data_IF_162308118587
#
_entry.id   IF_162308118587
#
_cell.length_a   1.000
_cell.length_b   1.000
_cell.length_c   1.000
_cell.angle_alpha   90.00
_cell.angle_beta   90.00
_cell.angle_gamma   90.00
#
_symmetry.space_group_name_H-M   'P 1'
#
loop_
_entity.id
_entity.type
_entity.pdbx_description
1 polymer ?
#
# COMPACT_ATOMS: atom_id res chain seq x y z
N UNK A 1 14.94 5.78 -1.18
CA UNK A 1 14.41 5.62 -2.89
C UNK A 1 13.06 6.27 -2.58
N UNK A 2 12.94 7.55 -3.16
CA UNK A 2 11.47 8.00 -3.23
C UNK A 2 10.82 8.27 -4.29
N UNK A 3 9.74 8.82 -4.52
CA UNK A 3 9.00 9.09 -5.57
C UNK A 3 7.62 10.11 -5.01
N UNK A 4 7.03 11.07 -5.76
CA UNK A 4 6.30 12.15 -5.56
C UNK A 4 5.07 12.11 -6.39
N UNK A 5 3.96 12.58 -6.01
CA UNK A 5 2.91 12.54 -6.56
C UNK A 5 2.02 13.50 -6.82
N UNK A 6 1.93 14.25 -8.29
CA UNK A 6 0.94 15.23 -8.17
C UNK A 6 -0.50 15.30 -7.91
N UNK A 7 -0.86 16.21 -7.64
CA UNK A 7 -2.50 16.49 -7.23
C UNK A 7 -3.37 16.15 -8.64
N UNK A 8 -4.02 15.16 -9.12
CA UNK A 8 -4.89 14.47 -10.09
C UNK A 8 -5.91 14.66 -10.38
N UNK A 9 -6.84 15.63 -9.58
CA UNK A 9 -8.08 16.44 -10.00
C UNK A 9 -7.87 17.27 -10.76
N UNK A 10 -8.24 17.32 -11.83
CA UNK A 10 -8.49 18.77 -12.96
C UNK A 10 -9.51 18.37 -13.67
N UNK A 11 -10.44 19.34 -13.83
CA UNK A 11 -11.27 19.07 -15.36
C UNK A 11 -10.75 19.66 -16.55
N UNK A 12 -9.44 19.61 -16.72
CA UNK A 12 -8.88 20.03 -17.91
C UNK A 12 -7.48 19.63 -17.74
N UNK A 13 -6.29 19.14 -18.93
CA UNK A 13 -5.08 18.36 -18.73
C UNK A 13 -3.84 19.11 -18.33
N UNK A 14 -3.68 20.36 -18.96
CA UNK A 14 -2.96 21.44 -18.89
C UNK A 14 -2.37 21.58 -17.13
N UNK A 15 -3.12 21.32 -15.90
CA UNK A 15 -2.13 21.43 -14.70
C UNK A 15 -1.84 20.49 -14.45
N UNK A 16 -2.11 18.75 -15.47
CA UNK A 16 -1.60 17.91 -14.71
C UNK A 16 -0.53 17.43 -15.74
N UNK A 17 -0.38 18.11 -16.63
CA UNK A 17 0.97 18.11 -17.46
C UNK A 17 2.38 18.91 -16.72
N UNK A 18 1.28 20.03 -16.11
CA UNK A 18 2.96 20.94 -15.23
C UNK A 18 3.30 19.95 -13.93
N UNK A 19 2.59 19.44 -13.35
CA UNK A 19 2.36 18.04 -12.52
C UNK A 19 3.69 17.24 -12.66
N UNK A 20 3.35 16.33 -14.23
CA UNK A 20 4.57 15.36 -14.59
C UNK A 20 5.56 15.70 -15.24
N UNK A 21 5.57 17.46 -15.55
CA UNK A 21 7.32 17.75 -15.73
C UNK A 21 7.24 17.99 -14.67
N UNK A 22 6.90 18.56 -13.43
CA UNK A 22 7.31 18.75 -11.95
C UNK A 22 8.53 17.63 -11.60
N UNK A 23 8.19 16.32 -12.18
CA UNK A 23 8.75 15.00 -11.34
C UNK A 23 7.77 14.03 -10.57
N UNK A 24 6.24 14.91 -11.05
CA UNK A 24 5.45 13.20 -10.40
C UNK A 24 5.48 12.45 -11.02
N UNK A 25 5.59 11.06 -10.25
CA UNK A 25 5.90 9.89 -10.48
C UNK A 25 4.36 9.20 -10.94
N UNK A 26 3.28 9.83 -10.42
CA UNK A 26 2.40 9.50 -10.61
C UNK A 26 1.36 10.48 -10.12
N UNK A 27 0.17 10.07 -10.26
CA UNK A 27 -1.27 11.56 -9.85
C UNK A 27 -1.87 10.63 -9.21
N UNK A 28 -2.36 11.53 -7.91
CA UNK A 28 -3.58 11.50 -6.99
C UNK A 28 -4.61 11.77 -6.97
N UNK A 29 -5.72 11.26 -7.28
CA UNK A 29 -7.37 11.64 -6.84
C UNK A 29 -8.05 11.02 -5.33
N UNK A 30 -8.16 12.38 -5.19
CA UNK A 30 -8.97 12.36 -3.79
C UNK A 30 -10.41 13.29 -3.52
N UNK A 31 -11.00 12.57 -2.64
CA UNK A 31 -13.03 13.24 -2.88
C UNK A 31 -12.93 14.68 -2.44
N UNK A 32 -11.71 14.67 -1.37
CA UNK A 32 -11.62 16.39 -1.01
C UNK A 32 -11.59 17.35 -2.29
N UNK A 33 -11.05 16.81 -3.53
CA UNK A 33 -10.73 18.01 -4.63
C UNK A 33 -11.38 17.32 -5.59
N UNK A 34 -12.60 17.13 -5.62
CA UNK A 34 -13.66 16.13 -6.14
C UNK A 34 -12.74 15.19 -7.26
N UNK A 35 -13.27 13.43 -6.45
CA UNK A 35 -13.19 12.70 -7.76
C UNK A 35 -14.61 12.69 -8.41
N UNK A 36 -14.62 13.32 -9.83
CA UNK A 36 -15.85 12.92 -10.12
C UNK A 36 -15.73 12.37 -11.69
N UNK A 37 -16.52 11.85 -12.11
CA UNK A 37 -15.91 10.65 -13.47
C UNK A 37 -15.50 11.61 -14.54
N UNK A 38 -15.20 12.63 -14.50
CA UNK A 38 -14.73 13.68 -15.56
C UNK A 38 -13.56 14.09 -15.31
N UNK A 39 -13.16 14.13 -13.55
CA UNK A 39 -11.65 14.44 -13.11
C UNK A 39 -10.87 13.39 -13.62
N UNK A 40 -11.66 11.86 -13.08
CA UNK A 40 -11.03 10.58 -13.19
C UNK A 40 -10.67 10.53 -14.74
N UNK A 41 -11.65 10.14 -15.67
CA UNK A 41 -10.91 10.32 -17.01
C UNK A 41 -9.89 11.77 -17.43
N UNK A 42 -9.95 12.08 -17.32
CA UNK A 42 -8.77 13.41 -17.51
C UNK A 42 -7.43 12.89 -16.64
N UNK A 43 -7.48 12.61 -15.85
CA UNK A 43 -6.36 12.33 -14.83
C UNK A 43 -5.57 10.76 -15.73
N UNK A 44 -6.56 9.50 -15.90
CA UNK A 44 -6.17 8.46 -16.37
C UNK A 44 -5.76 8.88 -18.00
N UNK A 45 -6.44 9.81 -18.42
CA UNK A 45 -5.89 10.18 -19.93
C UNK A 45 -4.37 10.47 -20.17
N UNK A 46 -4.25 12.02 -19.13
CA UNK A 46 -2.58 12.18 -19.07
C UNK A 46 -1.99 10.75 -18.74
N UNK A 47 -2.00 10.56 -17.67
CA UNK A 47 -1.45 9.05 -17.38
C UNK A 47 -1.40 8.27 -18.30
N UNK A 48 -2.05 7.75 -19.08
CA UNK A 48 -1.96 6.99 -20.43
C UNK A 48 -1.17 7.85 -21.33
N UNK A 49 -0.78 9.07 -21.87
CA UNK A 49 -0.16 9.39 -22.29
C UNK A 49 1.68 10.02 -21.93
N UNK A 50 1.64 9.42 -20.26
CA UNK A 50 3.14 9.85 -20.13
C UNK A 50 3.34 8.40 -19.10
N UNK A 51 2.66 6.95 -19.08
CA UNK A 51 3.28 5.90 -18.49
C UNK A 51 3.47 5.97 -17.52
N UNK A 52 2.40 6.92 -16.95
CA UNK A 52 2.81 7.14 -15.32
C UNK A 52 1.66 6.48 -14.59
N UNK A 53 1.64 6.21 -12.85
CA UNK A 53 0.49 5.64 -12.50
C UNK A 53 -0.63 6.99 -12.02
N UNK A 54 -2.27 5.94 -12.07
CA UNK A 54 -3.12 6.97 -11.11
C UNK A 54 -3.34 6.25 -9.56
N UNK A 55 -3.45 6.97 -8.65
CA UNK A 55 -3.80 6.47 -7.83
C UNK A 55 -5.08 7.33 -6.81
N UNK A 56 -6.17 6.54 -6.16
CA UNK A 56 -7.44 7.33 -6.63
C UNK A 56 -7.57 6.47 -4.81
N UNK A 57 -8.29 7.69 -4.11
CA UNK A 57 -9.39 7.67 -2.79
C UNK A 57 -10.63 8.11 -3.73
N UNK A 58 -11.20 7.14 -3.35
CA UNK A 58 -12.96 7.37 -3.91
C UNK A 58 -14.25 7.89 -3.23
N UNK A 59 -14.87 8.51 -4.08
CA UNK A 59 -15.69 9.40 -3.44
C UNK A 59 -16.62 8.76 -2.02
N UNK A 60 -16.33 9.03 -0.93
CA UNK A 60 -16.74 8.43 0.05
C UNK A 60 -18.66 8.62 0.23
N UNK A 61 -19.06 10.04 0.08
CA UNK A 61 -20.32 10.40 0.27
C UNK A 61 -21.21 9.93 -0.95
N UNK A 62 -20.46 9.38 -1.84
CA UNK A 62 -21.11 9.13 -3.54
C UNK A 62 -21.92 10.89 -4.44
N UNK A 63 -21.09 11.76 -3.72
CA UNK A 63 -21.55 13.05 -4.31
C UNK A 63 -21.00 13.28 -5.64
N UNK A 64 -20.72 12.54 -5.91
CA UNK A 64 -20.39 12.68 -7.69
C UNK A 64 -21.04 11.38 -8.58
N UNK A 65 -22.08 10.57 -7.66
CA UNK A 65 -22.22 9.25 -8.32
C UNK A 65 -21.58 7.79 -7.38
N UNK A 66 -22.20 6.46 -7.58
CA UNK A 66 -22.36 5.33 -6.70
C UNK A 66 -20.89 4.72 -7.08
N UNK A 67 -20.61 4.05 -6.81
CA UNK A 67 -19.05 3.25 -6.97
C UNK A 67 -19.39 2.54 -8.37
N UNK A 68 -20.62 2.10 -8.82
CA UNK A 68 -20.74 2.25 -10.70
C UNK A 68 -20.26 3.06 -11.55
N UNK A 69 -20.49 4.63 -11.15
CA UNK A 69 -20.18 5.36 -11.67
C UNK A 69 -18.71 5.74 -11.82
N UNK A 70 -18.16 5.77 -10.29
CA UNK A 70 -16.12 5.63 -10.33
C UNK A 70 -16.00 4.46 -11.28
N UNK A 71 -16.12 3.06 -11.40
CA UNK A 71 -15.99 1.88 -11.95
C UNK A 71 -15.89 2.42 -13.55
N UNK A 72 -17.05 2.81 -14.20
CA UNK A 72 -17.57 2.88 -15.36
C UNK A 72 -16.51 4.49 -16.11
N UNK A 73 -15.99 5.12 -14.96
CA UNK A 73 -15.15 6.24 -15.76
C UNK A 73 -13.38 5.82 -15.36
N UNK A 74 -13.09 4.48 -14.73
CA UNK A 74 -11.96 3.96 -15.00
C UNK A 74 -11.85 3.86 -16.50
N UNK A 75 -13.11 3.08 -17.22
CA UNK A 75 -13.02 2.83 -18.94
C UNK A 75 -11.95 1.77 -19.25
N UNK A 76 -11.90 0.77 -18.23
CA UNK A 76 -10.96 -0.55 -18.27
C UNK A 76 -9.28 -0.08 -18.07
N UNK A 77 -8.89 1.14 -17.73
CA UNK A 77 -7.98 1.59 -17.94
C UNK A 77 -7.17 0.94 -16.44
N UNK A 78 -6.49 0.88 -16.22
CA UNK A 78 -5.50 0.24 -14.91
C UNK A 78 -5.42 1.61 -13.90
N UNK A 79 -6.05 1.49 -12.58
CA UNK A 79 -5.79 2.19 -11.51
C UNK A 79 -5.34 1.62 -10.24
N UNK A 80 -4.44 2.57 -9.33
CA UNK A 80 -4.07 1.50 -8.00
C UNK A 80 -5.55 2.26 -6.60
N UNK A 81 -6.32 1.71 -6.79
CA UNK A 81 -7.37 2.30 -5.27
C UNK A 81 -6.58 2.27 -3.71
N UNK A 82 -6.72 2.99 -3.07
CA UNK A 82 -6.10 3.00 -1.86
C UNK A 82 -7.80 2.36 -0.89
N UNK A 83 -7.05 1.98 0.55
CA UNK A 83 -7.85 1.48 1.44
C UNK A 83 -8.99 0.83 0.56
N UNK A 84 -9.01 0.23 -0.17
CA UNK A 84 -10.09 -0.40 -0.96
C UNK A 84 -10.94 -1.31 0.26
N UNK A 85 -11.18 -1.43 0.92
CA UNK A 85 -12.15 -2.17 2.00
C UNK A 85 -13.24 -0.84 2.46
N UNK A 86 -13.09 0.68 2.37
CA UNK A 86 -13.54 1.48 2.86
C UNK A 86 -13.21 2.12 3.56
N UNK A 87 -13.01 1.92 5.34
CA UNK A 87 -13.33 2.59 6.47
C UNK A 87 -11.81 3.61 6.34
N UNK A 88 -10.92 3.74 5.38
CA UNK A 88 -9.83 4.78 5.23
C UNK A 88 -10.56 5.62 3.83
N UNK A 89 -11.87 5.56 3.38
CA UNK A 89 -12.26 6.26 3.01
C UNK A 89 -12.26 5.31 1.38
N UNK A 90 -13.72 6.29 0.51
CA UNK A 90 -14.14 5.43 -0.89
C UNK A 90 -15.76 4.76 -0.34
N UNK A 91 -16.51 4.79 -1.57
CA UNK A 91 -17.76 4.68 -1.41
C UNK A 91 -18.34 3.50 -0.31
N UNK A 92 -18.46 3.92 0.64
CA UNK A 92 -18.73 2.98 1.57
C UNK A 92 -20.51 2.42 1.38
N UNK A 93 -20.32 1.07 1.53
CA UNK A 93 -20.04 0.14 1.72
C UNK A 93 -19.32 -0.71 0.54
N UNK A 94 -19.43 -0.26 -0.35
CA UNK A 94 -19.47 -1.02 -1.55
C UNK A 94 -17.77 -0.40 -2.24
N UNK A 95 -17.03 -0.12 -2.31
CA UNK A 95 -15.59 0.01 -2.97
C UNK A 95 -14.85 -1.11 -2.86
N UNK A 96 -15.07 -1.92 -1.60
CA UNK A 96 -14.69 -3.57 -1.75
C UNK A 96 -14.54 -4.53 -2.99
N UNK A 97 -16.02 -4.22 -3.85
CA UNK A 97 -16.25 -4.72 -4.72
C UNK A 97 -14.39 -4.94 -5.97
N UNK A 98 -14.15 -3.72 -6.09
CA UNK A 98 -13.08 -3.21 -6.63
C UNK A 98 -11.54 -3.90 -6.66
N UNK A 99 -11.83 -4.50 -5.76
CA UNK A 99 -10.66 -5.64 -5.31
C UNK A 99 -10.97 -6.98 -6.80
N UNK A 100 -11.86 -6.82 -6.99
CA UNK A 100 -11.88 -8.30 -7.91
C UNK A 100 -12.17 -7.92 -9.54
N UNK A 101 -11.89 -6.54 -9.75
CA UNK A 101 -11.88 -5.58 -10.84
C UNK A 101 -10.59 -6.40 -11.56
N UNK A 102 -10.30 -6.59 -12.64
CA UNK A 102 -8.64 -7.15 -13.55
C UNK A 102 -8.17 -5.61 -14.10
N UNK A 103 -8.90 -4.57 -13.96
CA UNK A 103 -8.05 -3.50 -14.14
C UNK A 103 -7.58 -2.66 -12.74
N UNK A 104 -8.20 -3.20 -11.72
CA UNK A 104 -7.60 -2.04 -10.37
C UNK A 104 -6.85 -3.40 -10.01
N UNK A 105 -5.86 -2.26 -9.47
CA UNK A 105 -4.54 -2.67 -8.19
C UNK A 105 -5.26 -2.22 -6.71
N UNK A 106 -6.03 -3.23 -5.91
CA UNK A 106 -6.30 -2.33 -5.00
C UNK A 106 -5.30 -2.56 -3.66
N UNK A 107 -5.10 -1.98 -2.91
CA UNK A 107 -4.44 -2.12 -1.54
C UNK A 107 -5.11 -1.43 -0.46
N UNK A 108 -4.80 -2.26 0.60
CA UNK A 108 -5.48 -1.79 2.32
C UNK A 108 -4.54 -0.96 2.40
N UNK A 109 -4.86 -0.62 3.60
CA UNK A 109 -3.88 0.53 4.80
C UNK A 109 -3.93 -0.22 6.02
N UNK A 110 -2.81 0.43 7.04
CA UNK A 110 -2.69 -0.74 7.87
C UNK A 110 -3.72 -0.88 9.26
N UNK A 111 -4.39 0.75 9.55
CA UNK A 111 -5.11 1.03 10.39
C UNK A 111 -5.85 -0.54 10.65
N UNK A 112 -6.79 -0.94 10.01
CA UNK A 112 -8.11 -1.81 9.92
C UNK A 112 -6.98 -3.25 9.65
N UNK A 113 -5.53 -3.42 9.97
CA UNK A 113 -4.86 -4.62 9.57
C UNK A 113 -4.45 -4.87 10.83
N UNK A 114 -4.47 -6.60 11.39
CA UNK A 114 -5.62 -7.24 11.09
C UNK A 114 -7.05 -7.11 11.76
N UNK A 115 -7.80 -7.51 11.56
CA UNK A 115 -9.39 -7.13 12.27
C UNK A 115 -9.54 -7.90 14.00
N UNK A 116 -9.05 -6.83 14.94
CA UNK A 116 -9.10 -7.07 16.24
C UNK A 116 -10.53 -7.14 16.95
N UNK A 117 -10.39 -6.90 17.84
CA UNK A 117 -11.56 -7.23 19.11
C UNK A 117 -11.82 -5.67 19.27
N UNK A 118 -10.35 -4.38 19.50
CA UNK A 118 -10.70 -3.40 19.63
C UNK A 118 -10.49 -2.34 18.18
N UNK A 119 -10.63 -3.02 16.96
CA UNK A 119 -10.18 -2.29 15.61
C UNK A 119 -11.53 -1.29 15.26
N UNK A 120 -12.46 -1.32 15.35
CA UNK A 120 -13.52 -0.72 15.23
C UNK A 120 -13.57 0.02 16.33
N UNK A 121 -13.47 0.42 17.48
CA UNK A 121 -13.50 1.69 18.32
C UNK A 121 -11.98 2.33 17.78
N UNK A 122 -10.80 1.96 17.74
CA UNK A 122 -9.70 2.70 17.00
C UNK A 122 -9.83 3.28 16.06
N UNK A 123 -10.42 2.23 15.35
CA UNK A 123 -10.62 3.23 13.66
C UNK A 123 -11.30 4.42 14.00
N UNK A 124 -12.47 4.50 14.60
CA UNK A 124 -13.57 5.46 14.91
C UNK A 124 -13.11 6.74 15.88
N UNK A 125 -12.21 6.57 16.83
CA UNK A 125 -11.32 7.52 16.99
C UNK A 125 -10.06 7.95 16.22
N UNK A 126 -9.48 7.79 15.45
CA UNK A 126 -8.57 7.29 14.44
C UNK A 126 -9.30 8.69 13.58
N UNK A 127 -10.49 8.27 13.29
CA UNK A 127 -11.25 8.99 11.71
C UNK A 127 -11.86 10.19 12.19
N UNK A 128 -12.22 10.05 13.87
CA UNK A 128 -12.91 11.47 14.47
C UNK A 128 -11.76 12.24 14.41
N UNK A 129 -10.18 11.77 14.74
CA UNK A 129 -9.31 12.66 15.14
C UNK A 129 -8.66 13.40 13.90
N UNK A 130 -8.99 12.69 12.65
CA UNK A 130 -8.12 12.80 11.50
C UNK A 130 -8.77 13.94 10.65
N UNK A 131 -10.21 13.83 10.66
CA UNK A 131 -11.25 14.32 10.04
C UNK A 131 -11.96 15.92 11.00
N UNK A 132 -11.07 15.79 12.42
CA UNK A 132 -11.71 16.77 13.13
C UNK A 132 -12.93 16.92 13.42
N UNK A 133 -13.88 15.81 13.38
CA UNK A 133 -14.99 15.82 14.02
C UNK A 133 -14.89 15.72 15.63
N UNK A 134 -16.50 16.32 16.24
CA UNK A 134 -16.38 15.99 17.47
C UNK A 134 -17.91 15.07 18.04
N UNK A 135 -17.37 14.53 18.56
CA UNK A 135 -18.30 13.22 19.14
C UNK A 135 -19.69 13.63 20.09
N UNK A 136 -19.54 14.93 20.54
CA UNK A 136 -21.00 15.46 20.85
C UNK A 136 -21.99 16.02 19.38
N UNK A 137 -21.36 15.98 18.36
CA UNK A 137 -22.68 16.55 17.81
C UNK A 137 -22.22 14.83 16.86
N UNK A 138 -24.10 14.62 17.28
CA UNK A 138 -24.63 13.31 16.43
C UNK A 138 -24.26 13.35 14.90
N UNK A 139 -24.33 14.02 14.23
CA UNK A 139 -24.12 13.90 13.21
C UNK A 139 -22.97 13.99 12.49
N UNK A 140 -21.89 14.02 13.45
CA UNK A 140 -20.67 14.06 13.05
C UNK A 140 -20.03 12.42 13.53
N UNK A 141 -20.75 12.10 14.61
CA UNK A 141 -20.55 10.63 14.67
C UNK A 141 -21.13 9.58 13.82
N UNK A 142 -22.39 9.55 13.58
CA UNK A 142 -23.05 9.16 12.71
C UNK A 142 -21.93 8.84 10.81
N UNK A 143 -21.13 9.74 10.51
CA UNK A 143 -20.35 10.02 9.79
C UNK A 143 -19.18 9.19 9.62
N UNK A 144 -18.60 9.40 11.07
CA UNK A 144 -17.29 8.43 11.67
C UNK A 144 -18.12 7.00 10.83
N UNK A 145 -19.28 6.53 12.03
CA UNK A 145 -19.79 5.39 11.88
C UNK A 145 -20.45 4.58 10.62
N UNK A 146 -20.59 5.69 9.66
CA UNK A 146 -21.11 5.32 8.35
C UNK A 146 -19.87 4.70 7.66
N UNK A 147 -18.91 4.96 8.03
CA UNK A 147 -17.33 4.28 7.15
C UNK A 147 -17.26 2.92 7.65
N UNK A 148 -17.06 2.71 8.49
CA UNK A 148 -16.71 2.20 9.75
C UNK A 148 -17.24 0.19 9.89
N UNK A 149 -17.22 -0.75 8.94
CA UNK A 149 -17.95 -1.65 9.19
C UNK A 149 -17.18 -2.73 9.38
N UNK A 150 -17.60 -3.40 10.15
CA UNK A 150 -17.32 -4.92 11.28
C UNK A 150 -17.15 -5.75 9.99
N UNK A 151 -18.15 -5.93 9.27
CA UNK A 151 -18.27 -6.88 7.68
C UNK A 151 -16.83 -6.88 6.54
N UNK A 152 -16.90 -5.70 6.48
CA UNK A 152 -15.86 -5.37 5.07
C UNK A 152 -14.29 -5.27 5.97
N UNK A 153 -13.60 -5.04 6.85
CA UNK A 153 -13.04 -5.03 7.83
C UNK A 153 -12.59 -6.52 7.73
N UNK A 154 -13.29 -7.27 8.15
CA UNK A 154 -13.38 -8.87 8.29
C UNK A 154 -12.63 -9.87 6.99
N UNK A 155 -13.88 -9.42 6.38
CA UNK A 155 -13.76 -9.81 4.77
C UNK A 155 -12.35 -9.71 3.97
N UNK A 156 -11.71 -8.03 4.44
CA UNK A 156 -10.40 -7.77 4.24
C UNK A 156 -9.52 -8.69 4.10
N UNK A 157 -9.66 -9.10 5.26
CA UNK A 157 -8.53 -9.83 6.09
C UNK A 157 -8.44 -11.76 5.21
N UNK A 158 -9.86 -11.82 4.63
CA UNK A 158 -10.23 -12.93 3.68
C UNK A 158 -9.40 -12.25 2.39
N UNK A 159 -9.46 -12.08 1.78
CA UNK A 159 -9.68 -11.08 0.45
C UNK A 159 -7.86 -11.19 0.62
N UNK A 160 -7.27 -10.56 1.39
CA UNK A 160 -5.76 -10.89 1.36
C UNK A 160 -5.15 -11.96 1.39
N UNK A 161 -6.00 -12.80 2.34
CA UNK A 161 -5.46 -14.58 2.47
C UNK A 161 -5.46 -15.16 1.18
N UNK A 162 -6.66 -15.21 0.29
CA UNK A 162 -6.87 -15.65 -1.20
C UNK A 162 -6.05 -14.93 -2.19
N UNK A 163 -5.67 -13.46 -1.91
CA UNK A 163 -4.68 -12.78 -2.91
C UNK A 163 -5.71 -11.70 -3.67
N UNK A 164 -6.63 -11.37 -3.36
CA UNK A 164 -8.21 -10.53 -3.38
C UNK A 164 -7.33 -9.21 -3.60
N UNK A 165 -6.72 -8.88 -2.55
CA UNK A 165 -5.82 -7.83 -2.14
C UNK A 165 -4.43 -7.61 -2.69
N UNK A 166 -3.92 -6.81 -3.05
CA UNK A 166 -2.84 -6.98 -4.22
C UNK A 166 -1.46 -5.96 -3.11
N UNK A 167 -1.83 -5.48 -2.57
CA UNK A 167 -0.80 -4.53 -2.38
C UNK A 167 -1.06 -4.37 -0.44
N UNK A 168 -0.19 -3.85 0.24
CA UNK A 168 -0.50 -3.39 1.33
C UNK A 168 0.31 -1.85 1.72
N UNK A 169 -0.52 -0.94 2.20
CA UNK A 169 0.41 0.70 2.68
C UNK A 169 -0.26 1.10 3.68
N UNK A 170 0.79 2.30 4.06
CA UNK A 170 0.75 2.87 5.23
C UNK A 170 -0.83 3.62 5.57
N UNK A 171 -0.70 4.17 4.35
CA UNK A 171 -1.91 5.92 4.66
C UNK A 171 -1.27 7.14 5.76
N UNK A 172 -0.17 7.38 5.58
CA UNK A 172 0.42 7.84 6.44
C UNK A 172 0.02 9.70 6.63
N UNK A 173 0.27 9.97 7.79
CA UNK A 173 -0.29 11.07 8.26
C UNK A 173 -1.91 11.29 8.08
N UNK A 174 -3.18 10.15 7.43
CA UNK A 174 -4.17 10.56 7.10
C UNK A 174 -4.59 9.21 7.58
N UNK A 175 -4.41 8.52 8.94
CA UNK A 175 -5.58 7.39 9.24
C UNK A 175 -4.33 6.13 8.89
N UNK A 176 -3.22 6.52 8.71
CA UNK A 176 -2.28 5.26 8.81
C UNK A 176 -1.05 5.56 9.25
N UNK A 177 -0.12 4.73 9.39
CA UNK A 177 1.29 4.64 10.45
C UNK A 177 2.70 3.75 9.47
N UNK A 178 3.18 4.61 9.15
CA UNK A 178 4.64 4.06 7.88
C UNK A 178 5.35 2.97 8.50
N UNK A 179 5.58 3.39 9.93
CA UNK A 179 6.56 2.25 10.53
C UNK A 179 5.62 0.82 11.23
N UNK A 180 4.04 0.19 10.65
CA UNK A 180 3.24 -0.39 11.03
C UNK A 180 3.35 -1.42 9.78
N UNK A 181 3.49 -1.20 8.74
CA UNK A 181 3.04 -1.87 7.04
C UNK A 181 3.86 -2.98 7.26
N UNK A 182 4.75 -3.50 7.80
CA UNK A 182 5.71 -4.76 7.61
C UNK A 182 4.77 -5.46 8.83
N UNK A 183 4.71 -5.18 10.02
CA UNK A 183 4.49 -6.09 11.64
C UNK A 183 2.93 -6.22 11.17
N UNK A 184 1.93 -5.25 10.78
CA UNK A 184 0.51 -5.65 10.75
C UNK A 184 0.43 -6.55 9.42
N UNK A 185 0.93 -6.45 8.47
CA UNK A 185 0.82 -7.46 7.48
C UNK A 185 1.51 -9.09 7.97
N UNK A 186 2.03 -9.10 8.99
CA UNK A 186 2.40 -10.31 9.10
C UNK A 186 1.78 -10.78 10.45
N UNK A 187 1.17 -9.61 11.03
CA UNK A 187 -0.20 -10.18 12.24
C UNK A 187 -0.97 -10.13 11.26
N UNK A 188 -1.43 -9.91 10.20
CA UNK A 188 -2.79 -10.51 9.33
C UNK A 188 -2.71 -11.77 8.55
N UNK A 189 -1.36 -11.85 8.20
CA UNK A 189 -0.66 -13.49 8.16
C UNK A 189 -1.08 -14.37 8.80
N UNK A 190 -0.30 -14.48 10.82
CA UNK A 190 -0.81 -15.09 11.00
C UNK A 190 -2.02 -15.62 11.62
N UNK A 191 -3.10 -14.19 12.23
CA UNK A 191 -4.95 -14.73 12.38
C UNK A 191 -4.91 -15.35 10.58
N UNK A 192 -4.85 -15.25 9.64
CA UNK A 192 -5.09 -16.32 9.08
C UNK A 192 -5.12 -17.57 8.84
N UNK A 193 -3.44 -17.49 8.98
CA UNK A 193 -2.98 -19.37 8.86
C UNK A 193 -3.50 -19.62 10.16
N UNK A 194 -3.87 -19.35 11.57
CA UNK A 194 -4.55 -19.57 12.70
C UNK A 194 -5.67 -19.74 12.60
N UNK A 195 -6.71 -18.97 11.69
CA UNK A 195 -8.52 -19.43 11.45
C UNK A 195 -8.75 -20.08 9.91
N UNK A 196 -7.82 -19.83 9.08
CA UNK A 196 -8.00 -20.24 8.00
C UNK A 196 -6.97 -21.57 7.74
N UNK A 197 -6.28 -22.30 8.40
CA UNK A 197 -5.05 -23.48 7.93
C UNK A 197 -4.00 -22.68 6.73
N UNK A 198 -3.68 -23.71 6.46
CA UNK A 198 -2.38 -23.76 5.47
C UNK A 198 -3.11 -23.47 4.03
N UNK A 199 -2.53 -22.82 3.29
CA UNK A 199 -2.63 -22.69 1.97
C UNK A 199 -2.67 -23.80 0.89
N UNK A 200 -3.13 -23.73 -0.24
CA UNK A 200 -3.18 -24.83 -1.02
C UNK A 200 -1.87 -24.88 -1.44
N UNK A 201 -1.17 -26.20 -1.32
CA UNK A 201 0.16 -26.31 -1.13
C UNK A 201 1.63 -25.90 -0.57
N UNK A 202 1.25 -25.88 0.83
CA UNK A 202 1.75 -25.70 1.91
C UNK A 202 1.84 -26.87 2.62
N UNK A 203 2.98 -27.21 3.19
CA UNK A 203 3.14 -28.57 3.94
C UNK A 203 3.59 -28.43 5.51
N UNK A 204 5.29 -28.32 5.44
CA UNK A 204 5.58 -28.15 6.91
C UNK A 204 6.33 -26.65 7.00
N UNK A 205 5.96 -25.86 6.10
CA UNK A 205 6.30 -24.87 5.28
C UNK A 205 5.66 -23.73 5.19
N UNK A 206 4.90 -22.65 5.30
CA UNK A 206 4.09 -22.05 4.63
C UNK A 206 4.62 -20.95 3.53
N UNK A 207 5.04 -21.67 2.91
CA UNK A 207 6.41 -21.12 1.28
C UNK A 207 5.11 -20.07 0.55
N UNK A 208 3.63 -20.77 0.40
CA UNK A 208 2.91 -19.58 -0.12
C UNK A 208 2.28 -18.29 0.12
N UNK A 209 2.14 -18.50 1.47
CA UNK A 209 1.83 -17.55 2.03
C UNK A 209 2.82 -16.53 2.22
N UNK A 210 3.63 -16.84 2.61
CA UNK A 210 4.89 -16.22 2.95
C UNK A 210 5.34 -15.53 1.65
N UNK A 211 5.32 -15.90 0.36
CA UNK A 211 5.17 -15.53 -0.54
C UNK A 211 3.85 -14.24 -1.21
N UNK A 212 2.97 -14.53 -0.34
CA UNK A 212 1.89 -14.18 -1.09
C UNK A 212 1.91 -12.57 -0.15
N UNK A 213 2.20 -12.92 1.11
CA UNK A 213 2.70 -11.48 2.01
C UNK A 213 3.37 -10.51 1.42
N UNK A 214 4.94 -11.50 1.69
CA UNK A 214 6.04 -10.58 0.85
C UNK A 214 5.79 -9.65 -0.06
N UNK A 215 5.01 -10.20 -1.05
CA UNK A 215 4.79 -9.15 -2.34
C UNK A 215 3.98 -8.14 -2.18
N UNK A 216 3.17 -7.93 -0.65
CA UNK A 216 1.93 -6.82 -0.68
C UNK A 216 3.23 -5.77 -0.85
N UNK A 217 4.05 -5.81 0.02
CA UNK A 217 4.99 -4.70 -0.06
C UNK A 217 6.00 -4.36 -0.31
N UNK A 218 6.59 -5.29 -1.43
CA UNK A 218 7.90 -5.68 -2.07
C UNK A 218 7.51 -5.15 -3.20
N UNK A 219 8.03 -6.37 -3.93
CA UNK A 219 7.42 -6.64 -5.74
C UNK A 219 5.98 -6.19 -6.12
N UNK A 220 4.62 -5.89 -5.74
CA UNK A 220 3.59 -5.46 -6.34
C UNK A 220 3.68 -3.77 -6.39
N UNK A 221 3.81 -3.81 -5.08
CA UNK A 221 3.29 -1.66 -5.52
C UNK A 221 4.90 -1.15 -6.20
N UNK A 222 5.81 -2.15 -6.72
CA UNK A 222 6.77 -1.85 -7.40
C UNK A 222 7.13 -1.71 -9.11
N UNK A 223 5.69 -3.27 -9.33
CA UNK A 223 5.27 -3.03 -10.82
C UNK A 223 4.02 -2.08 -10.37
N UNK A 224 3.21 -1.85 -9.82
CA UNK A 224 1.94 -1.03 -10.13
C UNK A 224 2.63 0.84 -9.99
N UNK A 225 3.66 0.88 -9.51
CA UNK A 225 4.35 2.75 -9.36
C UNK A 225 5.38 2.25 -10.41
N UNK A 226 5.72 1.63 -11.93
CA UNK A 226 6.44 1.58 -12.85
C UNK A 226 8.35 1.21 -12.11
N UNK A 227 8.47 0.79 -10.88
CA UNK A 227 9.74 1.03 -10.46
C UNK A 227 10.54 -0.73 -10.06
N UNK A 228 9.64 -1.36 -10.67
CA UNK A 228 10.01 -3.01 -10.49
C UNK A 228 11.67 -3.47 -10.89
N UNK A 229 11.70 -2.39 -12.15
CA UNK A 229 12.96 -2.70 -12.89
C UNK A 229 14.04 -2.52 -11.66
N UNK A 230 13.73 -1.33 -10.90
CA UNK A 230 15.36 -1.30 -9.73
C UNK A 230 15.30 -1.67 -8.65
N UNK A 231 13.99 -1.86 -7.62
CA UNK A 231 13.73 -2.70 -6.57
C UNK A 231 12.49 -3.50 -6.80
N UNK A 232 12.34 -4.04 -5.27
CA UNK A 232 10.77 -4.93 -5.60
C UNK A 232 11.14 -6.28 -5.01
N UNK A 233 12.23 -6.73 -5.88
CA UNK A 233 12.61 -8.29 -5.71
C UNK A 233 14.29 -8.36 -5.38
N UNK A 234 14.82 -9.60 -5.27
CA UNK A 234 16.32 -10.24 -5.27
C UNK A 234 16.21 -10.82 -6.57
N UNK A 235 16.96 -9.67 -7.59
CA UNK A 235 17.37 -9.80 -8.30
C UNK A 235 18.43 -9.36 -9.08
N UNK A 236 19.38 -10.01 -10.15
CA UNK A 236 20.54 -9.58 -10.89
C UNK A 236 20.16 -8.52 -11.51
N UNK A 237 21.15 -7.28 -11.23
CA UNK A 237 20.44 -5.80 -11.83
C UNK A 237 19.93 -5.08 -11.30
N UNK A 238 19.16 -5.29 -10.09
CA UNK A 238 18.56 -4.53 -9.29
C UNK A 238 19.17 -4.05 -8.10
N UNK A 239 18.82 -2.67 -7.51
CA UNK A 239 19.44 -2.52 -6.30
C UNK A 239 19.55 -3.46 -5.36
N UNK A 240 20.75 -3.53 -4.82
CA UNK A 240 20.90 -4.22 -3.60
C UNK A 240 20.16 -4.26 -2.06
N UNK A 241 19.24 -3.70 -2.19
CA UNK A 241 17.91 -3.22 -1.19
C UNK A 241 17.41 -4.19 -0.37
N UNK A 242 18.18 -4.65 0.78
CA UNK A 242 17.69 -6.19 1.40
C UNK A 242 17.84 -5.94 2.63
N UNK A 243 16.54 -6.92 3.29
CA UNK A 243 16.71 -7.07 4.74
C UNK A 243 16.93 -8.48 5.17
N UNK A 244 17.50 -8.69 6.16
CA UNK A 244 18.46 -9.53 6.62
C UNK A 244 17.57 -10.11 7.93
N UNK A 245 17.18 -11.20 8.15
CA UNK A 245 16.12 -11.63 9.93
C UNK A 245 16.80 -13.08 10.17
N UNK A 246 16.62 -12.66 11.07
CA UNK A 246 16.82 -13.95 12.12
C UNK A 246 15.39 -14.66 11.88
N UNK A 247 14.95 -16.03 11.58
CA UNK A 247 14.04 -16.67 11.45
C UNK A 247 13.08 -16.49 13.43
N UNK A 248 13.20 -16.05 14.11
CA UNK A 248 12.99 -16.29 15.64
C UNK A 248 12.48 -14.91 15.13
N UNK A 249 12.74 -13.99 14.53
CA UNK A 249 12.14 -12.46 14.79
C UNK A 249 11.82 -12.14 14.04
N UNK A 250 11.38 -13.03 12.84
CA UNK A 250 10.79 -12.41 11.32
C UNK A 250 9.87 -11.64 12.10
N UNK A 251 10.03 -10.57 10.78
CA UNK A 251 8.73 -9.73 10.99
C UNK A 251 8.23 -8.53 12.05
N UNK A 252 9.34 -9.05 12.60
CA UNK A 252 9.74 -7.52 13.93
C UNK A 252 10.72 -7.15 14.25
N UNK A 253 11.80 -7.05 14.10
CA UNK A 253 13.49 -6.77 13.98
C UNK A 253 14.21 -6.97 12.78
N UNK A 254 14.66 -6.57 12.16
CA UNK A 254 16.18 -7.10 10.74
C UNK A 254 17.18 -7.35 11.95
N UNK A 255 18.35 -8.23 11.30
CA UNK A 255 19.63 -8.05 12.15
C UNK A 255 19.96 -7.24 11.14
N UNK A 256 19.87 -6.94 10.03
CA UNK A 256 20.67 -6.08 9.30
C UNK A 256 19.71 -5.50 7.69
N UNK A 257 20.25 -4.13 7.72
CA UNK A 257 18.92 -3.51 6.78
C UNK A 257 20.28 -2.66 5.83
N UNK A 258 20.55 -3.47 4.39
CA UNK A 258 20.98 -2.87 3.47
C UNK A 258 20.97 -2.16 2.33
N UNK A 259 21.56 -1.02 2.00
CA UNK A 259 20.12 0.21 1.25
C UNK A 259 21.66 0.10 -0.27
N UNK A 260 21.56 -0.73 -1.20
CA UNK A 260 22.25 -0.38 -2.61
C UNK A 260 23.56 -0.84 -1.97
N UNK A 261 23.86 -2.08 -1.31
CA UNK A 261 24.80 -3.01 -1.50
C UNK A 261 25.38 -2.26 -0.14
N UNK A 262 25.06 -0.99 0.78
CA UNK A 262 25.45 -0.47 2.12
C UNK A 262 24.95 -0.80 3.24
N UNK A 263 25.41 -1.14 4.13
CA UNK A 263 24.75 -1.14 5.62
C UNK A 263 24.42 -0.17 6.38
N UNK A 264 23.35 0.14 6.22
CA UNK A 264 22.37 1.01 6.83
C UNK A 264 21.77 1.10 8.45
N UNK A 265 21.82 -0.08 9.18
CA UNK A 265 21.30 -0.45 10.17
C UNK A 265 21.66 -1.71 10.32
N UNK A 266 22.22 -2.05 11.62
CA UNK A 266 22.49 -3.24 12.36
C UNK A 266 21.94 -3.21 13.82
N UNK A 267 22.66 -4.18 14.92
CA UNK A 267 23.01 -4.58 15.89
C UNK A 267 24.76 -4.21 15.81
N UNK A 268 24.53 -2.85 16.99
CA UNK A 268 26.27 -2.62 17.25
C UNK A 268 26.82 -2.44 18.86
N UNK A 269 28.14 -2.45 19.22
CA UNK A 269 28.26 -1.97 20.67
C UNK A 269 28.35 -0.77 20.51
N UNK A 270 29.26 0.12 21.24
CA UNK A 270 29.86 1.40 21.06
C UNK A 270 30.76 1.51 19.77
N UNK A 271 29.80 2.63 18.89
CA UNK A 271 30.59 2.89 18.12
C UNK A 271 32.20 3.47 17.71
N UNK A 272 32.63 3.90 18.70
CA UNK A 272 34.11 4.33 19.10
C UNK A 272 34.46 3.68 19.95
N UNK A 273 34.63 2.16 19.99
CA UNK A 273 35.22 1.17 20.35
C UNK A 273 35.96 0.66 19.30
N UNK A 274 37.26 0.13 19.67
CA UNK A 274 38.20 -0.75 18.34
C UNK A 274 37.58 -2.14 18.17
N UNK A 275 36.60 -2.88 18.93
CA UNK A 275 36.11 -4.13 18.63
C UNK A 275 34.08 -3.68 18.33
N UNK A 276 33.91 -4.66 17.49
CA UNK A 276 32.33 -4.38 17.11
C UNK A 276 31.65 -4.41 17.81
N UNK A 277 31.48 -5.34 19.65
CA UNK A 277 30.91 -6.38 20.15
C UNK A 277 30.84 -5.46 21.75
N UNK A 278 31.62 -4.64 21.90
CA UNK A 278 30.91 -3.65 23.53
C UNK A 278 29.70 -3.61 23.86
N UNK A 279 29.45 -3.62 25.22
CA UNK A 279 28.00 -3.70 25.52
C UNK A 279 28.09 -2.16 25.79
N UNK A 280 27.15 -1.98 25.87
CA UNK A 280 25.51 -2.30 25.24
C UNK A 280 25.71 -2.45 23.82
N UNK A 281 25.00 -3.30 23.58
CA UNK A 281 24.64 -3.89 21.74
C UNK A 281 23.66 -2.80 21.35
N UNK A 282 22.90 -2.33 20.38
CA UNK A 282 22.04 -1.60 20.05
C UNK A 282 22.00 -1.56 18.85
N UNK A 283 21.02 -1.32 18.64
CA UNK A 283 20.26 -1.03 16.76
C UNK A 283 20.45 0.06 16.23
N UNK A 284 21.39 0.01 15.18
CA UNK A 284 21.94 1.72 15.46
C UNK A 284 22.01 1.71 13.82
N UNK A 285 22.46 3.22 13.19
CA UNK A 285 22.51 3.22 12.08
C UNK A 285 24.17 3.46 11.61
N UNK A 286 23.93 2.81 10.41
CA UNK A 286 25.53 2.23 10.03
C UNK A 286 26.19 3.26 9.12
N UNK A 287 27.23 2.62 8.36
CA UNK A 287 27.84 3.57 7.59
C UNK A 287 27.08 4.20 6.35
N UNK A 288 26.69 2.96 5.73
CA UNK A 288 25.29 3.65 4.19
C UNK A 288 24.63 4.85 4.92
N UNK A 289 23.93 4.88 6.57
CA UNK A 289 23.09 5.89 6.65
C UNK A 289 23.48 6.95 6.73
N UNK A 290 24.78 7.30 6.86
CA UNK A 290 24.86 8.77 6.73
C UNK A 290 26.48 9.62 5.42
N UNK A 291 26.29 10.82 5.62
CA UNK A 291 26.93 11.24 4.59
C UNK A 291 26.44 11.20 3.12
N UNK A 292 27.49 11.23 2.07
CA UNK A 292 27.17 11.17 0.62
C UNK A 292 26.57 9.85 0.47
N UNK A 293 26.94 8.40 1.59
CA UNK A 293 26.07 7.28 0.82
C UNK A 293 24.57 7.57 0.60
N UNK A 294 23.88 8.00 1.70
CA UNK A 294 22.68 8.33 1.13
C UNK A 294 22.13 8.78 0.21
N UNK A 295 22.92 9.42 -0.66
CA UNK A 295 22.67 9.93 -1.99
C UNK A 295 23.05 8.97 -2.76
N UNK A 296 24.28 8.02 -2.88
CA UNK A 296 24.69 7.46 -4.11
C UNK A 296 23.73 5.94 -3.89
N UNK A 297 22.88 5.76 -2.74
CA UNK A 297 22.33 4.54 -2.32
C UNK A 297 20.92 4.24 -2.62
N UNK A 298 20.67 5.81 -2.78
CA UNK A 298 18.70 5.59 -3.48
C UNK A 298 18.87 6.84 -4.82
N UNK A 299 17.66 6.62 -5.09
CA UNK A 299 16.94 7.19 -6.65
C UNK A 299 15.66 8.10 -6.16
N UNK A 300 15.19 9.01 -6.77
CA UNK A 300 14.57 10.10 -7.09
C UNK A 300 13.66 9.11 -8.24
N UNK A 301 12.51 8.74 -8.19
CA UNK A 301 11.61 8.27 -9.30
C UNK A 301 10.72 9.74 -9.98
N UNK A 302 10.88 9.67 -10.88
CA UNK A 302 10.18 10.52 -11.67
C UNK A 302 9.51 10.16 -13.27
N UNK A 303 8.75 11.06 -13.59
CA UNK A 303 7.86 10.96 -15.03
C UNK A 303 9.47 10.82 -15.51
N UNK A 304 9.04 10.01 -16.99
CA UNK A 304 10.08 10.18 -18.34
C UNK A 304 9.92 11.77 -18.90
N UNK A 305 8.85 12.63 -18.94
CA UNK A 305 8.65 14.09 -19.36
C UNK A 305 9.82 14.98 -18.37
N UNK A 306 10.08 14.85 -16.89
CA UNK A 306 10.31 15.68 -16.15
C UNK A 306 11.98 15.11 -16.44
N UNK A 307 12.22 14.05 -17.01
CA UNK A 307 14.09 13.56 -17.26
C UNK A 307 13.84 14.30 -18.89
N UNK A 308 12.79 14.72 -19.28
CA UNK A 308 13.08 14.64 -20.72
C UNK A 308 13.72 16.96 -20.88
N UNK A 309 12.87 16.94 -19.79
CA UNK A 309 13.05 18.41 -19.34
C UNK A 309 13.89 18.65 -18.84
N UNK A 310 14.67 18.10 -18.31
CA UNK A 310 16.25 18.27 -17.30
C UNK A 310 16.20 18.57 -15.82
N UNK A 311 14.69 17.99 -15.54
CA UNK A 311 14.39 18.81 -14.33
C UNK A 311 15.84 18.41 -13.25
N UNK A 312 16.36 17.02 -13.50
CA UNK A 312 17.81 17.42 -12.30
C UNK A 312 18.45 18.42 -12.06
N UNK A 313 18.92 18.63 -13.43
CA UNK A 313 19.77 20.28 -13.82
C UNK A 313 19.39 21.28 -12.84
N UNK A 314 17.80 21.42 -13.42
CA UNK A 314 17.24 22.61 -12.68
C UNK A 314 17.10 22.58 -11.23
N UNK A 315 17.00 21.29 -10.83
CA UNK A 315 16.99 21.57 -9.58
C UNK A 315 18.16 21.09 -8.26
N UNK A 316 19.42 21.09 -9.65
CA UNK A 316 20.78 20.74 -8.83
C UNK A 316 21.69 20.14 -7.91
N UNK A 317 20.34 19.00 -7.92
CA UNK A 317 20.69 17.93 -6.94
C UNK A 317 21.36 16.92 -6.81
N UNK A 318 22.05 16.34 -6.02
CA UNK A 318 23.16 15.18 -6.49
C UNK A 318 22.70 13.45 -6.58
N UNK A 319 21.24 13.30 -6.28
CA UNK A 319 20.21 12.27 -6.28
C UNK A 319 20.31 11.76 -7.37
N UNK A 320 20.61 10.62 -7.97
CA UNK A 320 20.05 10.27 -9.46
C UNK A 320 18.74 9.68 -9.51
N UNK A 321 18.26 10.59 -11.14
CA UNK A 321 16.89 10.30 -11.43
C UNK A 321 16.67 9.40 -11.92
N UNK A 322 15.74 9.23 -12.16
CA UNK A 322 15.10 7.90 -13.09
C UNK A 322 13.45 7.65 -13.02
N UNK A 323 13.36 7.48 -14.54
CA UNK A 323 11.96 7.32 -15.53
C UNK A 323 11.08 6.35 -14.82
N UNK A 324 9.83 6.38 -14.03
CA UNK A 324 9.07 4.92 -13.95
C UNK A 324 8.72 4.55 -15.30
N UNK A 325 8.22 3.50 -15.58
CA UNK A 325 7.91 2.91 -17.08
C UNK A 325 7.29 1.79 -16.59
N UNK A 326 6.86 1.39 -17.78
CA UNK A 326 5.72 -0.08 -18.03
C UNK A 326 4.30 0.19 -17.08
N UNK A 327 4.45 1.03 -16.48
CA UNK A 327 2.94 1.11 -16.04
C UNK A 327 1.72 1.09 -16.70
N UNK A 328 1.25 1.62 -17.99
CA UNK A 328 0.46 1.94 -18.77
C UNK A 328 -0.28 0.74 -19.71
N UNK A 329 1.66 0.74 -20.47
CA UNK A 329 0.95 -0.43 -21.62
C UNK A 329 0.64 -1.76 -20.46
N UNK A 330 0.09 -2.42 -20.05
CA UNK A 330 -0.22 -4.26 -19.67
C UNK A 330 0.39 -4.35 -18.70
N UNK A 331 0.01 -3.46 -17.76
CA UNK A 331 -0.18 -3.85 -16.34
C UNK A 331 -1.34 -3.73 -15.90
N UNK A 332 -1.54 -4.67 -15.48
CA UNK A 332 -3.57 -5.45 -14.50
C UNK A 332 -2.88 -6.23 -13.43
N UNK A 333 -4.82 -6.70 -12.94
CA UNK A 333 -4.27 -7.53 -11.41
C UNK A 333 -3.54 -8.33 -12.13
N UNK A 334 -3.85 -9.09 -13.30
CA UNK A 334 -2.85 -10.30 -13.72
C UNK A 334 -1.14 -10.05 -13.35
N UNK A 335 -0.61 -9.06 -13.72
CA UNK A 335 0.65 -8.30 -13.37
C UNK A 335 1.22 -8.67 -12.12
N UNK A 336 0.32 -8.77 -10.55
CA UNK A 336 0.46 -8.86 -9.06
C UNK A 336 1.13 -10.40 -8.99
N UNK A 337 2.22 -10.24 -8.31
CA UNK A 337 2.95 -11.72 -8.14
C UNK A 337 2.30 -12.22 -6.86
N UNK A 338 1.46 -13.56 -6.80
CA UNK A 338 0.95 -14.23 -5.95
C UNK A 338 -0.58 -13.68 -5.04
N UNK A 339 -0.93 -12.01 -5.90
CA UNK A 339 -1.53 -11.40 -5.05
C UNK A 339 -3.11 -10.96 -6.73
N UNK A 340 -3.43 -12.10 -7.41
CA UNK A 340 -3.67 -11.49 -8.66
C UNK A 340 -4.95 -12.34 -8.92
N UNK A 341 -5.80 -12.91 -7.51
CA UNK A 341 -6.97 -13.46 -7.78
C UNK A 341 -8.32 -12.17 -7.85
N UNK A 342 -9.12 -12.74 -8.96
CA UNK A 342 -10.33 -11.71 -9.53
C UNK A 342 -11.42 -12.42 -8.73
N UNK A 343 -12.14 -12.73 -7.83
CA UNK A 343 -13.13 -13.07 -7.23
C UNK A 343 -14.73 -12.41 -7.54
N UNK A 344 -15.39 -12.66 -7.82
CA UNK A 344 -16.86 -11.64 -7.81
C UNK A 344 -17.09 -11.22 -6.75
N UNK A 345 -17.07 -10.02 -6.56
CA UNK A 345 -17.79 -9.33 -5.33
C UNK A 345 -18.55 -8.41 -5.00
N UNK A 346 -19.39 -8.75 -4.25
CA UNK A 346 -20.73 -8.22 -3.95
C UNK A 346 -20.36 -7.82 -2.21
N UNK A 347 -21.23 -6.52 -2.66
CA UNK A 347 -22.05 -6.48 -0.76
C UNK A 347 -23.41 -6.33 -0.77
N UNK A 348 -23.51 -6.64 0.31
CA UNK A 348 -25.44 -6.74 0.83
C UNK A 348 -25.72 -5.06 1.15
N UNK A 349 -26.13 -4.11 0.69
CA UNK A 349 -26.40 -3.05 1.21
C UNK A 349 -27.29 -2.53 2.53
N UNK A 350 -27.86 -3.37 2.93
CA UNK A 350 -28.53 -3.52 4.10
C UNK A 350 -27.87 -3.85 5.27
N UNK A 351 -26.98 -5.55 5.25
CA UNK A 351 -26.39 -6.09 6.05
C UNK A 351 -25.01 -5.85 5.66
N UNK A 352 -24.84 -5.49 5.04
CA UNK A 352 -22.78 -4.74 4.71
C UNK A 352 -22.04 -6.15 4.44
N UNK A 353 -22.83 -7.60 4.66
CA UNK A 353 -22.44 -8.94 4.33
C UNK A 353 -21.73 -8.94 3.23
N UNK A 354 -20.11 -9.07 3.40
CA UNK A 354 -19.07 -9.30 1.78
C UNK A 354 -19.30 -10.39 1.26
N UNK A 355 -19.40 -11.04 -0.06
CA UNK A 355 -19.75 -12.55 -0.82
C UNK A 355 -18.25 -11.81 -1.88
N UNK A 356 -17.94 -13.54 -2.22
CA UNK A 356 -16.72 -13.46 -3.14
C UNK A 356 -16.73 -14.99 -4.14
N UNK A 357 -17.43 -14.97 -4.94
CA UNK A 357 -17.66 -16.04 -5.57
C UNK A 357 -19.15 -17.18 -4.93
N UNK A 358 -19.86 -16.02 -4.62
CA UNK A 358 -20.99 -16.39 -3.84
C UNK A 358 -20.79 -17.22 -2.10
N UNK A 359 -19.67 -16.83 -1.65
CA UNK A 359 -18.93 -17.72 -0.48
C UNK A 359 -19.33 -15.91 0.52
N UNK A 360 -19.80 -16.31 1.45
CA UNK A 360 -20.05 -15.47 3.04
C UNK A 360 -18.23 -15.01 3.42
N UNK A 361 -17.77 -13.85 2.98
CA UNK A 361 -16.47 -14.01 4.09
C UNK A 361 -16.79 -12.67 4.93
N UNK A 362 -16.94 -13.82 6.45
CA UNK A 362 -16.72 -13.87 7.42
C UNK A 362 -15.61 -14.28 8.49
N UNK A 363 -15.05 -13.68 9.35
CA UNK A 363 -13.78 -14.15 10.38
C UNK A 363 -14.12 -13.35 11.51
N UNK A 364 -13.32 -14.32 12.75
CA UNK A 364 -13.56 -14.18 14.06
C UNK A 364 -12.21 -12.57 14.38
N UNK A 365 -12.85 -11.49 14.91
CA UNK A 365 -11.65 -10.71 15.77
C UNK A 365 -10.43 -11.30 16.24
N UNK A 366 -9.23 -10.79 16.23
CA UNK A 366 -8.18 -11.66 17.13
C UNK A 366 -8.29 -10.72 18.37
N UNK A 367 -8.17 -11.72 19.46
CA UNK A 367 -8.05 -10.88 20.92
C UNK A 367 -6.68 -10.84 21.02
N UNK A 368 -5.94 -11.95 20.17
CA UNK A 368 -4.46 -11.49 21.09
C UNK A 368 -3.37 -11.34 19.45
N UNK A 369 -2.73 -10.89 19.20
CA UNK A 369 -1.99 -10.91 18.31
C UNK A 369 -0.03 -10.90 19.15
N UNK A 370 0.47 -11.91 17.88
CA UNK A 370 2.00 -11.97 18.18
C UNK A 370 3.17 -10.75 18.30
N UNK A 371 3.73 -10.22 19.55
CA UNK A 371 4.31 -9.28 19.60
C UNK A 371 6.10 -9.25 19.04
N UNK A 372 6.44 -10.32 19.75
CA UNK A 372 7.46 -10.94 19.37
C UNK A 372 7.96 -11.08 17.82
N UNK A 373 7.66 -12.61 17.73
CA UNK A 373 8.03 -13.35 16.57
C UNK A 373 6.48 -12.68 15.64
N UNK A 374 6.50 -11.90 14.74
CA UNK A 374 4.77 -11.51 13.72
C UNK A 374 4.65 -12.63 13.13
N UNK A 375 5.28 -13.72 12.44
CA UNK A 375 4.50 -15.22 12.16
C UNK A 375 5.75 -15.95 12.02
N UNK A 376 5.03 -17.22 12.25
CA UNK A 376 6.01 -18.82 12.54
C UNK A 376 6.06 -19.47 11.06
N UNK A 377 7.32 -19.21 10.36
CA UNK A 377 7.38 -19.37 9.01
C UNK A 377 7.17 -21.17 9.03
N UNK A 378 6.86 -22.10 10.15
CA UNK A 378 7.08 -23.40 9.70
C UNK A 378 5.37 -23.97 10.64
#
# INVERSE_FOLDING_TARGET
NLGFTGKGNASRPEALYEMVKAGACALKLHEDWGTTPAAIDCCLSVADEHDIQVMIHTDTLNESGFVEDTIAAFKGRTIHAFHTEGAGGGHAPDIIKVAGLKNVLPSSTNPTRPFTINTLDEHLDMLMVCHHLDGSIPEDLAFAESRIRRETIAAEDILHDIGALSMMSSDSQAMGRLGEVILRTWQTADKMKKQRGSLNGDTRADNNRVKRYLAKYTINPAIAHGVSRYIGSVETGKLADLVLWSPAFFGTKPDMIIKSGSIIAAPMGDPNASIPTPQPVHYRPMFGAFGKALIASSLVFVSQAAIDDKLHDRLGVEKTFVAVENVRGGISKSSMIHNNATPDISVDPETYAVRADGELLVCEPASELPMAQRYFLF
#
